data_IF_545156159447
#
_entry.id   IF_545156159447
#
_cell.length_a   1.000
_cell.length_b   1.000
_cell.length_c   1.000
_cell.angle_alpha   90.00
_cell.angle_beta   90.00
_cell.angle_gamma   90.00
#
_symmetry.space_group_name_H-M   'P 1'
#
loop_
_entity.id
_entity.type
_entity.pdbx_description
1 polymer ?
#
# COMPACT_ATOMS: atom_id res chain seq x y z
N UNK A 1 -35.29 -22.10 -2.96
CA UNK A 1 -34.44 -20.72 -2.91
C UNK A 1 -33.61 -20.87 -1.72
N UNK A 2 -32.03 -21.15 -2.18
CA UNK A 2 -31.17 -21.11 -1.04
C UNK A 2 -31.03 -19.71 -0.10
N UNK A 3 -31.68 -19.32 1.08
CA UNK A 3 -31.81 -18.14 1.91
C UNK A 3 -30.12 -17.99 2.20
N UNK A 4 -29.48 -16.37 1.47
CA UNK A 4 -27.78 -16.25 2.03
C UNK A 4 -28.20 -16.24 3.42
N UNK A 5 -27.53 -16.99 4.71
CA UNK A 5 -27.48 -16.13 6.07
C UNK A 5 -26.51 -15.01 5.84
N UNK A 6 -26.46 -14.57 6.50
CA UNK A 6 -25.18 -13.21 6.60
C UNK A 6 -23.81 -13.79 5.89
N UNK A 7 -23.29 -13.35 5.28
CA UNK A 7 -22.26 -13.72 4.40
C UNK A 7 -21.07 -12.63 5.32
N UNK A 8 -20.64 -13.88 6.38
CA UNK A 8 -19.34 -13.45 6.49
C UNK A 8 -17.93 -13.11 5.13
N UNK A 9 -17.77 -11.74 5.70
CA UNK A 9 -17.10 -10.76 4.45
C UNK A 9 -16.16 -10.26 5.00
N UNK A 10 -14.68 -9.88 4.43
CA UNK A 10 -14.13 -8.96 5.56
C UNK A 10 -13.69 -8.09 3.99
N UNK A 11 -13.49 -6.81 4.19
CA UNK A 11 -12.72 -6.35 3.03
C UNK A 11 -11.46 -5.20 3.67
N UNK A 12 -10.37 -5.64 2.91
CA UNK A 12 -9.00 -5.01 3.07
C UNK A 12 -8.46 -4.39 1.85
N UNK A 13 -7.57 -3.65 2.42
CA UNK A 13 -6.79 -2.56 0.76
C UNK A 13 -5.71 -2.62 1.01
N UNK A 14 -4.37 -3.06 0.30
CA UNK A 14 -3.54 -3.39 -0.32
C UNK A 14 -2.88 -1.76 -0.87
N UNK A 15 -1.75 -1.41 -0.38
CA UNK A 15 -1.21 -0.24 -1.62
C UNK A 15 0.33 -0.66 -1.72
N UNK A 16 0.16 -0.07 -3.10
CA UNK A 16 1.79 -0.02 -2.92
C UNK A 16 2.30 1.12 -4.21
N UNK A 17 2.88 2.41 -3.64
CA UNK A 17 3.42 3.28 -4.76
C UNK A 17 2.06 3.71 -5.16
N UNK A 18 1.52 3.69 -6.34
CA UNK A 18 0.18 4.06 -6.95
C UNK A 18 -0.85 3.30 -7.40
N UNK A 19 -0.21 1.89 -6.91
CA UNK A 19 -0.98 0.66 -6.86
C UNK A 19 -2.17 -0.02 -5.90
N UNK A 20 -2.93 0.11 -5.90
CA UNK A 20 -4.39 0.08 -5.07
C UNK A 20 -5.17 -1.48 -5.45
N UNK A 21 -4.89 -2.35 -4.67
CA UNK A 21 -5.73 -3.74 -4.92
C UNK A 21 -6.64 -3.93 -3.24
N UNK A 22 -8.06 -4.31 -3.81
CA UNK A 22 -8.58 -4.52 -2.56
C UNK A 22 -9.17 -6.05 -2.80
N UNK A 23 -8.69 -6.46 -1.38
CA UNK A 23 -9.36 -8.04 -1.43
C UNK A 23 -10.56 -7.94 -0.52
N UNK A 24 -11.63 -9.35 -1.21
CA UNK A 24 -12.61 -9.79 -0.98
C UNK A 24 -12.83 -11.08 -0.27
N UNK A 25 -12.51 -11.37 1.24
CA UNK A 25 -12.29 -12.36 1.57
C UNK A 25 -14.41 -12.61 2.04
N UNK A 26 -14.30 -14.10 1.98
CA UNK A 26 -15.52 -14.62 2.19
C UNK A 26 -15.03 -15.78 2.35
N UNK A 27 -16.20 -16.71 3.55
CA UNK A 27 -16.22 -17.82 4.01
C UNK A 27 -16.16 -18.76 2.66
N UNK A 28 -15.76 -20.01 2.55
CA UNK A 28 -15.57 -20.57 1.01
C UNK A 28 -14.64 -21.69 0.74
N UNK A 29 -14.04 -22.26 -0.53
CA UNK A 29 -13.94 -23.38 -0.49
C UNK A 29 -11.69 -23.26 -0.78
N UNK A 30 -11.45 -22.04 -0.64
CA UNK A 30 -10.20 -21.28 -1.08
C UNK A 30 -9.59 -21.15 -2.29
N UNK A 31 -10.57 -20.19 -2.74
CA UNK A 31 -10.24 -19.96 -3.96
C UNK A 31 -9.80 -18.42 -4.15
N UNK A 32 -8.76 -18.79 -4.86
CA UNK A 32 -7.84 -17.32 -4.70
C UNK A 32 -8.08 -16.70 -6.17
N UNK A 33 -8.73 -15.66 -6.79
CA UNK A 33 -8.71 -14.93 -7.82
C UNK A 33 -8.35 -13.54 -7.81
N UNK A 34 -7.26 -13.05 -8.52
CA UNK A 34 -7.15 -12.02 -8.91
C UNK A 34 -7.99 -10.83 -10.00
N UNK A 35 -8.87 -9.94 -10.60
CA UNK A 35 -9.37 -9.51 -11.34
C UNK A 35 -10.30 -10.66 -12.35
N UNK A 36 -10.77 -11.46 -11.51
CA UNK A 36 -11.34 -12.59 -12.18
C UNK A 36 -10.39 -13.57 -12.58
N UNK A 37 -9.19 -13.44 -12.86
CA UNK A 37 -8.32 -14.96 -13.15
C UNK A 37 -7.33 -15.45 -11.95
N UNK A 38 -7.18 -16.82 -12.09
CA UNK A 38 -6.34 -17.25 -11.10
C UNK A 38 -4.88 -17.00 -11.02
N UNK A 39 -4.35 -17.13 -10.16
CA UNK A 39 -2.97 -16.63 -9.47
C UNK A 39 -1.64 -16.87 -10.96
N UNK A 40 -1.78 -18.06 -11.26
CA UNK A 40 -1.01 -18.32 -12.39
C UNK A 40 -0.65 -17.34 -13.43
N UNK A 41 -1.94 -16.99 -14.16
CA UNK A 41 -2.18 -16.39 -14.95
C UNK A 41 -1.99 -14.76 -14.75
N UNK A 42 -1.47 -14.21 -13.50
CA UNK A 42 -0.80 -12.80 -14.02
C UNK A 42 0.37 -12.55 -14.09
N UNK A 43 0.57 -11.68 -14.95
CA UNK A 43 1.76 -11.30 -15.75
C UNK A 43 2.12 -9.93 -15.03
N UNK A 44 4.15 -9.81 -14.83
CA UNK A 44 4.79 -10.81 -15.58
C UNK A 44 4.77 -12.70 -15.01
N UNK A 45 5.25 -13.26 -15.31
CA UNK A 45 5.44 -14.52 -14.93
C UNK A 45 6.36 -14.71 -13.92
N UNK A 46 7.97 -13.72 -14.41
CA UNK A 46 9.26 -13.65 -13.28
C UNK A 46 8.68 -13.41 -11.75
N UNK A 47 7.64 -12.49 -11.51
CA UNK A 47 6.87 -12.20 -10.37
C UNK A 47 6.16 -12.84 -9.68
N UNK A 48 5.22 -14.15 -10.39
CA UNK A 48 4.41 -14.50 -9.43
C UNK A 48 5.01 -15.37 -8.37
N UNK A 49 6.28 -15.76 -8.16
CA UNK A 49 6.64 -16.35 -6.68
C UNK A 49 6.14 -15.60 -5.59
N UNK A 50 6.24 -14.04 -6.16
CA UNK A 50 5.74 -13.61 -4.85
C UNK A 50 4.70 -13.56 -4.43
N UNK A 51 3.51 -13.63 -5.48
CA UNK A 51 2.26 -13.89 -5.04
C UNK A 51 1.89 -14.80 -4.25
N UNK A 52 2.82 -15.94 -4.27
CA UNK A 52 2.38 -17.58 -3.52
C UNK A 52 3.52 -17.31 -2.32
N UNK A 53 4.04 -16.78 -2.18
CA UNK A 53 4.92 -16.14 -0.67
C UNK A 53 3.67 -16.70 0.19
N UNK A 54 2.77 -15.52 0.37
CA UNK A 54 2.35 -16.03 1.38
C UNK A 54 1.11 -17.02 1.73
N UNK A 55 1.26 -17.62 0.67
CA UNK A 55 0.40 -19.34 0.37
C UNK A 55 0.92 -20.25 1.14
N UNK A 56 2.57 -19.88 0.61
CA UNK A 56 3.03 -20.94 1.01
C UNK A 56 4.27 -21.35 2.64
N UNK A 57 4.14 -19.53 2.95
CA UNK A 57 4.30 -19.43 4.56
C UNK A 57 3.57 -19.54 5.71
N UNK A 58 2.02 -19.93 5.28
CA UNK A 58 0.64 -19.72 5.90
C UNK A 58 0.29 -21.57 5.96
N UNK A 59 0.80 -21.96 5.23
CA UNK A 59 -0.02 -23.35 4.66
C UNK A 59 -1.40 -23.41 4.02
N UNK A 60 -1.73 -24.07 3.65
CA UNK A 60 -2.95 -24.36 2.63
C UNK A 60 -4.23 -24.64 3.45
N UNK A 61 -3.42 -25.67 4.60
CA UNK A 61 -4.76 -25.23 5.25
C UNK A 61 -5.67 -24.24 6.15
N UNK A 62 -4.59 -23.08 6.13
CA UNK A 62 -5.45 -21.78 6.66
C UNK A 62 -6.56 -20.89 5.16
N UNK A 63 -6.29 -21.38 4.16
CA UNK A 63 -6.81 -20.85 3.07
C UNK A 63 -8.22 -21.59 2.51
N UNK A 64 -7.92 -23.02 3.31
CA UNK A 64 -8.95 -24.15 2.45
C UNK A 64 -10.66 -23.75 2.62
N UNK A 65 -10.61 -22.74 4.11
CA UNK A 65 -12.05 -22.34 4.52
C UNK A 65 -12.13 -20.81 3.88
N UNK A 66 -11.45 -20.18 3.35
CA UNK A 66 -11.35 -18.54 2.28
C UNK A 66 -11.40 -18.54 1.57
N UNK A 67 -12.54 -17.81 0.65
CA UNK A 67 -12.34 -17.61 -0.50
C UNK A 67 -11.94 -15.82 -0.55
N UNK A 68 -10.78 -15.67 -1.50
CA UNK A 68 -10.55 -14.58 -1.66
C UNK A 68 -10.75 -13.71 -3.15
N UNK A 69 -11.26 -12.92 -3.41
CA UNK A 69 -11.57 -12.05 -4.87
C UNK A 69 -10.63 -10.75 -4.97
N UNK A 70 -9.75 -10.47 -5.26
CA UNK A 70 -8.97 -9.65 -5.57
C UNK A 70 -9.42 -8.39 -6.90
N UNK A 71 -9.14 -6.84 -6.37
CA UNK A 71 -9.39 -6.26 -7.59
C UNK A 71 -8.25 -5.33 -7.63
N UNK A 72 -7.72 -4.94 -8.66
CA UNK A 72 -6.46 -4.18 -8.38
C UNK A 72 -6.49 -3.02 -9.57
N UNK A 73 -6.28 -1.37 -8.82
CA UNK A 73 -6.11 -0.68 -9.87
C UNK A 73 -5.47 0.09 -9.76
N UNK A 74 -4.36 0.85 -10.88
CA UNK A 74 -3.42 1.92 -10.91
C UNK A 74 -2.22 1.17 -10.48
N UNK A 75 -0.99 1.94 -11.01
CA UNK A 75 0.75 1.48 -10.94
C UNK A 75 0.82 0.38 -12.26
N UNK A 76 1.70 0.16 -12.27
CA UNK A 76 2.39 -0.88 -13.11
C UNK A 76 2.24 -2.16 -12.24
N UNK A 77 2.69 -3.27 -13.54
CA UNK A 77 2.69 -4.59 -13.12
C UNK A 77 3.18 -5.23 -11.69
N UNK A 78 4.61 -4.59 -11.33
CA UNK A 78 5.80 -4.86 -10.23
C UNK A 78 5.00 -4.37 -9.24
N UNK A 79 4.36 -3.06 -9.22
CA UNK A 79 3.76 -2.46 -8.33
C UNK A 79 2.03 -2.88 -7.92
N UNK A 80 1.76 -3.53 -8.44
CA UNK A 80 0.60 -4.34 -8.29
C UNK A 80 0.54 -5.57 -7.57
N UNK A 81 1.69 -6.27 -8.32
CA UNK A 81 2.15 -7.89 -7.56
C UNK A 81 2.50 -7.92 -6.58
N UNK A 82 2.78 -6.45 -5.38
CA UNK A 82 3.54 -6.46 -4.56
C UNK A 82 2.12 -5.77 -3.76
N UNK A 83 1.10 -4.95 -4.00
CA UNK A 83 -0.39 -4.28 -3.42
C UNK A 83 -1.06 -6.09 -3.39
N UNK A 84 -1.08 -7.03 -4.12
CA UNK A 84 -1.95 -8.10 -4.19
C UNK A 84 -1.45 -8.41 -3.21
N UNK A 85 0.10 -9.00 -3.02
CA UNK A 85 0.84 -9.53 -1.96
C UNK A 85 -0.11 -9.22 -0.26
N UNK A 86 0.30 -8.20 -0.02
CA UNK A 86 -0.30 -6.77 1.22
C UNK A 86 -1.65 -7.50 1.40
N UNK A 87 -2.51 -7.21 0.23
CA UNK A 87 -3.91 -7.53 -0.11
C UNK A 87 -4.21 -9.02 0.56
N UNK A 88 -3.63 -10.31 0.44
CA UNK A 88 -3.64 -10.97 0.40
C UNK A 88 -3.39 -11.33 2.20
N UNK A 89 -2.74 -11.25 2.69
CA UNK A 89 -2.26 -11.44 4.38
C UNK A 89 -2.74 -10.17 4.92
N UNK A 90 -3.27 -9.15 4.49
CA UNK A 90 -4.03 -8.23 5.29
C UNK A 90 -5.27 -9.07 5.31
N UNK A 91 -5.71 -9.61 4.56
CA UNK A 91 -7.40 -10.35 4.37
C UNK A 91 -7.94 -11.38 5.58
N UNK A 92 -6.49 -12.13 5.29
CA UNK A 92 -6.60 -13.70 6.81
C UNK A 92 -6.91 -12.91 7.53
N UNK A 93 -5.66 -12.27 8.28
CA UNK A 93 -5.46 -11.36 9.19
C UNK A 93 -6.71 -10.74 9.78
N UNK A 94 -7.24 -9.79 9.05
CA UNK A 94 -8.51 -9.46 9.31
C UNK A 94 -9.54 -10.31 9.36
N UNK A 95 -9.71 -11.19 8.50
CA UNK A 95 -10.74 -12.47 8.50
C UNK A 95 -10.61 -13.05 9.92
N UNK A 96 -9.76 -13.56 10.69
CA UNK A 96 -9.36 -14.38 11.81
C UNK A 96 -9.59 -13.33 12.76
N UNK A 97 -9.46 -12.16 13.01
CA UNK A 97 -9.60 -11.34 14.12
C UNK A 97 -11.00 -10.96 14.21
N UNK A 98 -12.01 -11.26 13.11
CA UNK A 98 -13.81 -11.42 13.20
C UNK A 98 -14.53 -12.48 13.28
N UNK A 99 -13.47 -13.45 13.18
CA UNK A 99 -14.74 -14.27 13.00
C UNK A 99 -13.82 -16.14 13.34
N UNK A 100 -12.55 -15.99 14.01
CA UNK A 100 -11.61 -16.94 14.60
C UNK A 100 -11.70 -17.16 15.75
N UNK A 101 -10.08 -16.40 16.40
CA UNK A 101 -9.70 -16.41 17.43
C UNK A 101 -8.42 -15.34 17.73
N UNK A 102 -8.60 -14.36 18.72
CA UNK A 102 -7.31 -13.63 18.52
C UNK A 102 -5.82 -14.30 18.81
N UNK A 103 -5.64 -15.72 19.14
CA UNK A 103 -4.56 -16.04 19.32
C UNK A 103 -3.78 -16.64 18.09
N UNK A 104 -4.76 -17.24 16.78
CA UNK A 104 -4.14 -17.85 16.06
C UNK A 104 -3.96 -16.40 14.89
N UNK A 105 -4.43 -15.43 15.20
CA UNK A 105 -4.05 -13.86 14.74
C UNK A 105 -2.85 -13.28 14.98
N UNK A 106 -2.82 -13.66 16.30
CA UNK A 106 -1.27 -13.16 16.32
C UNK A 106 -0.11 -14.24 15.87
N UNK A 107 -0.27 -15.53 15.73
CA UNK A 107 0.74 -16.68 15.26
C UNK A 107 0.56 -16.06 13.55
N UNK A 108 -0.09 -16.08 12.99
CA UNK A 108 -0.23 -15.85 11.64
C UNK A 108 0.52 -14.15 11.50
N UNK A 109 -0.10 -12.98 12.09
CA UNK A 109 1.00 -12.07 12.08
C UNK A 109 2.00 -12.25 12.73
N UNK A 110 2.90 -12.59 13.22
CA UNK A 110 3.86 -13.26 14.01
C UNK A 110 5.34 -13.80 12.52
N UNK A 111 4.54 -14.79 11.47
CA UNK A 111 4.93 -15.54 11.01
C UNK A 111 4.67 -14.24 9.41
N UNK A 112 4.09 -13.68 9.32
CA UNK A 112 4.10 -12.75 8.18
C UNK A 112 4.76 -11.22 8.47
N UNK A 113 4.46 -10.73 9.27
CA UNK A 113 5.97 -9.71 9.85
C UNK A 113 7.50 -9.61 9.83
N UNK A 114 7.18 -11.17 10.17
CA UNK A 114 9.21 -11.55 9.75
C UNK A 114 9.20 -11.73 8.44
N UNK A 115 8.58 -11.70 7.67
CA UNK A 115 8.56 -12.04 5.56
C UNK A 115 8.23 -10.74 4.69
N UNK A 116 7.00 -9.59 5.56
CA UNK A 116 6.50 -8.78 4.88
C UNK A 116 7.00 -7.28 4.99
N UNK A 117 7.51 -7.27 6.68
CA UNK A 117 8.61 -6.01 6.99
C UNK A 117 9.13 -5.33 6.17
N UNK A 118 9.29 -6.07 4.96
CA UNK A 118 10.33 -4.91 4.14
C UNK A 118 9.33 -4.25 3.22
N UNK A 119 8.12 -3.56 3.30
CA UNK A 119 7.10 -2.83 2.71
C UNK A 119 6.52 -2.61 3.31
N UNK A 120 6.74 -1.77 4.00
CA UNK A 120 6.09 -0.18 5.00
C UNK A 120 5.17 0.46 3.53
N UNK A 121 4.32 1.11 3.53
CA UNK A 121 3.78 2.08 2.41
C UNK A 121 4.87 3.50 2.22
N UNK A 122 5.39 3.13 1.28
CA UNK A 122 6.93 4.28 0.69
C UNK A 122 6.24 5.04 0.25
N UNK A 123 5.93 6.47 1.27
CA UNK A 123 5.15 7.94 1.06
C UNK A 123 5.63 7.90 -0.48
N UNK A 124 4.54 8.24 -1.80
CA UNK A 124 4.76 8.75 -2.46
C UNK A 124 5.59 10.24 -2.96
N UNK A 125 6.58 9.92 -2.73
CA UNK A 125 7.70 10.56 -3.16
C UNK A 125 7.99 10.31 -4.41
N UNK A 126 6.59 10.69 -5.51
CA UNK A 126 7.13 11.30 -6.42
C UNK A 126 7.50 12.51 -6.60
N UNK A 127 8.81 13.69 -6.05
CA UNK A 127 8.86 14.76 -6.52
C UNK A 127 8.15 15.08 -7.82
N UNK A 128 6.76 16.09 -7.33
CA UNK A 128 6.46 16.99 -8.35
C UNK A 128 7.15 17.45 -9.30
N UNK A 129 7.85 17.32 -10.23
CA UNK A 129 8.33 18.86 -11.11
C UNK A 129 6.50 19.45 -11.42
N UNK A 130 6.73 19.99 -10.13
CA UNK A 130 5.92 21.50 -10.10
C UNK A 130 6.59 22.45 -10.38
N UNK A 131 6.74 22.97 -12.02
CA UNK A 131 6.48 24.35 -11.95
C UNK A 131 5.67 25.13 -11.20
N UNK A 132 5.74 25.37 -10.08
CA UNK A 132 5.04 25.98 -9.06
C UNK A 132 5.27 27.40 -9.19
N UNK A 133 4.62 28.15 -10.09
CA UNK A 133 4.41 29.30 -10.54
C UNK A 133 3.44 29.79 -8.95
N UNK A 134 4.68 30.39 -8.38
CA UNK A 134 3.80 30.68 -6.92
C UNK A 134 3.32 32.25 -7.23
N UNK A 135 2.30 32.36 -7.47
CA UNK A 135 1.71 34.25 -7.80
C UNK A 135 1.51 34.56 -5.75
N UNK A 136 3.19 34.97 -5.60
CA UNK A 136 2.61 36.08 -4.44
C UNK A 136 1.67 37.37 -4.61
N UNK A 137 0.40 37.00 -4.19
CA UNK A 137 0.29 38.70 -4.63
C UNK A 137 0.57 39.37 -3.03
N UNK A 138 1.63 40.54 -3.24
CA UNK A 138 1.89 41.42 -2.24
C UNK A 138 1.07 42.58 -2.13
N UNK A 139 0.36 43.15 -1.00
CA UNK A 139 -0.31 44.23 -0.64
C UNK A 139 -0.35 45.66 -1.35
N UNK A 140 0.47 45.83 -2.21
CA UNK A 140 1.28 46.45 -3.33
C UNK A 140 1.33 45.69 -4.69
N UNK A 141 0.52 46.64 -5.61
CA UNK A 141 0.30 45.79 -6.73
C UNK A 141 1.70 45.93 -7.96
N UNK A 142 2.46 45.18 -7.25
CA UNK A 142 3.44 44.74 -9.11
C UNK A 142 3.46 43.51 -8.56
N UNK A 143 3.33 43.16 -9.62
CA UNK A 143 3.82 41.06 -10.28
C UNK A 143 5.30 41.33 -10.19
N UNK A 144 5.66 40.19 -9.22
CA UNK A 144 7.57 39.86 -9.43
C UNK A 144 7.66 38.47 -10.17
N UNK A 145 7.78 38.05 -11.19
CA UNK A 145 7.88 36.27 -11.70
C UNK A 145 9.00 35.68 -10.82
N UNK A 146 8.21 34.33 -10.74
CA UNK A 146 8.93 33.80 -9.84
C UNK A 146 10.52 32.94 -10.03
N UNK A 147 11.18 33.09 -9.49
CA UNK A 147 12.94 31.95 -9.71
C UNK A 147 12.62 30.61 -8.55
N UNK A 148 13.14 29.63 -9.47
CA UNK A 148 13.00 28.34 -8.77
C UNK A 148 13.91 28.79 -7.24
N UNK A 149 13.50 28.92 -5.76
CA UNK A 149 14.83 28.31 -5.14
C UNK A 149 14.22 27.10 -4.53
N UNK A 150 15.93 26.36 -4.38
CA UNK A 150 15.47 24.85 -4.05
C UNK A 150 16.12 24.76 -2.81
N UNK A 151 14.96 23.72 -1.98
CA UNK A 151 14.75 23.33 -0.31
C UNK A 151 15.79 22.29 -0.10
N UNK A 152 16.46 22.11 0.86
CA UNK A 152 17.43 20.94 0.78
C UNK A 152 17.00 20.88 2.43
N UNK A 153 16.74 19.73 2.60
CA UNK A 153 16.22 19.29 3.78
C UNK A 153 17.33 18.37 4.58
N UNK A 154 18.17 19.09 5.78
CA UNK A 154 19.47 18.39 6.78
C UNK A 154 18.45 17.81 7.44
N UNK A 155 18.43 16.79 7.98
CA UNK A 155 18.29 15.81 9.32
C UNK A 155 19.19 15.44 10.25
N UNK A 156 19.30 16.53 10.66
CA UNK A 156 19.93 16.34 12.13
C UNK A 156 19.46 17.49 13.19
N UNK A 157 19.16 17.41 14.69
CA UNK A 157 18.48 18.53 15.25
C UNK A 157 18.76 19.32 15.75
N UNK A 158 17.22 19.78 15.35
CA UNK A 158 17.24 21.68 16.26
C UNK A 158 16.91 22.76 14.72
N UNK A 159 15.97 22.75 14.22
CA UNK A 159 15.49 23.27 13.16
C UNK A 159 15.50 23.37 11.97
N UNK A 160 14.70 24.64 11.36
CA UNK A 160 14.55 24.37 9.57
C UNK A 160 15.32 25.58 8.95
N UNK A 161 16.21 25.44 8.24
CA UNK A 161 16.74 26.64 7.97
C UNK A 161 16.59 26.82 6.45
N UNK A 162 15.76 27.48 5.90
CA UNK A 162 15.73 28.28 4.56
C UNK A 162 16.70 28.77 3.75
N UNK A 163 17.01 28.39 2.66
CA UNK A 163 18.50 28.82 2.00
C UNK A 163 17.38 29.59 1.05
N UNK A 164 17.72 31.32 0.74
CA UNK A 164 16.74 32.04 0.56
C UNK A 164 17.37 32.98 -0.70
N UNK A 165 18.75 32.25 -1.55
CA UNK A 165 19.66 32.37 -2.15
C UNK A 165 20.61 33.57 -2.23
N UNK A 166 21.64 33.79 -2.80
CA UNK A 166 22.55 34.76 -2.14
C UNK A 166 23.65 34.48 -0.94
N UNK A 167 23.58 32.97 -0.72
CA UNK A 167 24.64 32.74 0.39
C UNK A 167 23.94 33.01 1.98
N UNK A 168 22.89 33.01 1.82
CA UNK A 168 22.08 33.71 3.34
C UNK A 168 21.52 32.77 3.90
N UNK A 169 21.37 32.33 5.26
CA UNK A 169 21.00 31.55 5.44
C UNK A 169 19.56 32.03 6.79
N UNK A 170 18.59 31.82 6.34
CA UNK A 170 17.83 31.91 7.73
C UNK A 170 16.71 31.23 8.30
N UNK A 171 17.04 30.98 9.81
CA UNK A 171 16.34 30.27 10.36
C UNK A 171 15.21 30.33 11.02
N UNK A 172 14.31 29.60 10.75
CA UNK A 172 12.86 29.93 10.98
C UNK A 172 12.40 29.21 12.30
N UNK A 173 12.33 29.94 13.45
CA UNK A 173 12.05 29.42 14.39
C UNK A 173 10.20 29.33 14.89
#
# INVERSE_FOLDING_TARGET
>A
MVAKGPLQSVQVFGRKKTATAVAHCKRGNGLIKVNGRPLEMIEPATLQYKLLEPLLLLGKERFAGVDIRVRVKGGGHVAQIYAIRQAISKALVAYYQKYVDEASKKEIKDILIQYLVALEPVPATRSPTVNLCVHFHNKCGKELQARPVIFIWFTDWSGVACWVGDGVWVMVG
#
